data_IF_545732459239
#
_entry.id   IF_545732459239
#
_cell.length_a   1.000
_cell.length_b   1.000
_cell.length_c   1.000
_cell.angle_alpha   90.00
_cell.angle_beta   90.00
_cell.angle_gamma   90.00
#
_symmetry.space_group_name_H-M   'P 1'
#
loop_
_entity.id
_entity.type
_entity.pdbx_description
1 polymer ?
#
# COMPACT_ATOMS: atom_id res chain seq x y z
N UNK A 1 -8.66 -15.95 -11.80
CA UNK A 1 -8.63 -14.72 -13.45
C UNK A 1 -9.56 -13.57 -13.30
N UNK A 2 -11.09 -13.60 -13.00
CA UNK A 2 -11.48 -12.27 -13.42
C UNK A 2 -10.52 -10.85 -12.86
N UNK A 3 -10.30 -11.13 -11.33
CA UNK A 3 -10.01 -9.96 -10.55
C UNK A 3 -8.78 -9.61 -10.84
N UNK A 4 -7.90 -10.36 -11.37
CA UNK A 4 -6.09 -10.09 -11.56
C UNK A 4 -5.87 -9.56 -13.46
N UNK A 5 -7.22 -9.59 -13.75
CA UNK A 5 -6.59 -9.68 -15.66
C UNK A 5 -7.85 -8.59 -16.23
N UNK A 6 -9.38 -8.21 -15.57
CA UNK A 6 -10.13 -7.25 -15.98
C UNK A 6 -9.52 -6.19 -16.30
N UNK A 7 -9.40 -5.48 -16.83
CA UNK A 7 -9.31 -3.49 -16.99
C UNK A 7 -10.35 -3.01 -15.93
N UNK A 8 -11.60 -3.86 -15.83
CA UNK A 8 -12.70 -3.33 -15.09
C UNK A 8 -12.58 -3.60 -13.53
N UNK A 9 -11.64 -4.38 -13.28
CA UNK A 9 -11.15 -4.77 -11.79
C UNK A 9 -10.52 -3.93 -11.14
N UNK A 10 -11.01 -3.91 -10.21
CA UNK A 10 -10.11 -2.61 -8.81
C UNK A 10 -8.99 -2.81 -8.74
N UNK A 11 -8.99 -4.09 -8.52
CA UNK A 11 -6.97 -4.80 -8.55
C UNK A 11 -6.31 -4.55 -9.34
N UNK A 12 -6.64 -4.58 -10.60
CA UNK A 12 -5.99 -3.80 -11.87
C UNK A 12 -5.86 -2.69 -11.88
N UNK A 13 -5.80 -1.89 -11.38
CA UNK A 13 -6.58 -0.48 -11.65
C UNK A 13 -5.62 0.38 -10.53
N UNK A 14 -5.47 0.05 -9.19
CA UNK A 14 -5.08 -0.18 -8.08
C UNK A 14 -3.95 -0.50 -7.20
N UNK A 15 -3.62 0.01 -6.41
CA UNK A 15 -2.33 -0.31 -6.23
C UNK A 15 -2.61 0.07 -4.51
N UNK A 16 -2.99 -1.93 -4.30
CA UNK A 16 -3.25 -2.15 -2.17
C UNK A 16 -2.39 -2.77 -2.02
N UNK A 17 -2.44 -2.82 -0.45
CA UNK A 17 -1.79 -3.18 0.63
C UNK A 17 -2.47 -3.07 1.68
N UNK A 18 -2.58 -4.34 2.85
CA UNK A 18 -2.99 -3.83 3.97
C UNK A 18 -2.31 -5.03 5.00
N UNK A 19 -1.92 -4.75 6.03
CA UNK A 19 -1.26 -5.56 7.17
C UNK A 19 -1.41 -4.80 8.34
N UNK A 20 -2.58 -6.34 8.70
CA UNK A 20 -3.06 -6.22 10.67
C UNK A 20 -1.66 -6.06 11.39
N UNK A 21 -1.62 -4.92 12.25
CA UNK A 21 -0.55 -4.94 13.20
C UNK A 21 -1.18 -5.25 14.75
N UNK A 22 -0.84 -5.25 16.00
CA UNK A 22 -1.18 -6.03 17.28
C UNK A 22 -1.97 -4.90 17.71
N UNK A 23 -2.38 -3.66 17.47
CA UNK A 23 -3.05 -2.87 17.61
C UNK A 23 -3.88 -1.76 16.32
N UNK A 24 -4.07 -2.70 15.55
CA UNK A 24 -4.93 -1.89 14.22
C UNK A 24 -4.42 -2.31 13.04
N UNK A 25 -4.38 -1.63 11.79
CA UNK A 25 -3.95 -1.82 10.52
C UNK A 25 -3.13 -0.53 9.39
N UNK A 26 -2.40 -1.08 9.51
CA UNK A 26 -1.84 -0.45 7.86
C UNK A 26 -1.97 -0.37 6.67
N UNK A 27 -2.87 0.49 6.02
CA UNK A 27 -3.06 0.09 4.55
C UNK A 27 -2.51 1.01 4.01
N UNK A 28 -2.27 0.20 2.49
CA UNK A 28 -1.75 1.57 1.85
C UNK A 28 -2.67 0.92 0.29
N UNK A 29 -3.13 2.39 -0.06
CA UNK A 29 -3.93 2.74 -1.10
C UNK A 29 -3.69 3.78 -2.29
N UNK A 30 -2.78 3.03 -3.09
CA UNK A 30 -2.53 4.01 -4.36
C UNK A 30 -1.06 4.69 -3.59
N UNK A 31 -1.24 5.90 -3.24
CA UNK A 31 -0.19 6.64 -2.78
C UNK A 31 -0.48 7.20 -1.25
N UNK A 32 -1.17 6.93 -0.93
CA UNK A 32 -2.19 7.22 0.38
C UNK A 32 -1.63 6.26 1.56
N UNK A 33 -0.55 6.42 2.56
CA UNK A 33 -0.53 5.42 3.90
C UNK A 33 -1.36 5.68 4.53
N UNK A 34 -1.73 4.51 5.38
CA UNK A 34 -2.45 5.38 6.27
C UNK A 34 -2.61 4.16 7.73
N UNK A 35 -2.12 4.52 8.66
CA UNK A 35 -1.47 3.60 10.33
C UNK A 35 -2.26 4.28 10.97
N UNK A 36 -3.74 3.18 11.00
CA UNK A 36 -4.80 3.26 12.27
C UNK A 36 -4.38 1.95 13.12
N UNK A 37 -3.89 2.69 14.53
CA UNK A 37 -3.85 2.04 15.83
C UNK A 37 -4.76 2.49 16.64
N UNK A 38 -5.31 1.53 18.20
CA UNK A 38 -5.98 1.78 18.61
C UNK A 38 -6.70 3.27 19.43
N UNK A 39 -5.25 4.55 19.24
CA UNK A 39 -5.51 5.86 19.86
C UNK A 39 -4.75 6.51 18.97
N UNK A 40 -4.89 6.47 17.82
CA UNK A 40 -4.34 7.00 16.56
C UNK A 40 -4.64 6.91 15.13
N UNK A 41 -4.99 7.70 14.04
CA UNK A 41 -4.93 7.61 13.21
C UNK A 41 -3.88 8.46 12.13
N UNK A 42 -3.04 8.36 11.48
CA UNK A 42 -1.95 8.35 10.91
C UNK A 42 -2.72 8.26 9.20
N UNK A 43 -2.72 9.75 8.31
CA UNK A 43 -2.93 9.34 6.79
C UNK A 43 -1.51 10.56 6.85
N UNK A 44 -0.92 9.74 5.55
CA UNK A 44 0.06 10.74 4.99
C UNK A 44 0.20 10.24 3.00
N UNK A 45 0.22 11.05 2.03
CA UNK A 45 0.21 10.94 1.17
C UNK A 45 1.79 11.05 0.53
N UNK A 46 2.45 9.46 0.01
CA UNK A 46 3.41 9.09 -0.15
C UNK A 46 4.13 10.21 -1.93
N UNK A 47 4.93 10.51 -1.88
CA UNK A 47 5.33 10.66 -3.37
C UNK A 47 5.89 9.83 -4.16
N UNK A 48 5.64 9.74 -5.56
CA UNK A 48 5.44 8.75 -6.49
C UNK A 48 7.44 8.50 -6.63
N UNK A 49 7.73 7.39 -6.95
CA UNK A 49 8.86 6.79 -6.70
C UNK A 49 9.63 6.16 -5.96
N UNK A 50 10.70 6.50 -5.35
CA UNK A 50 11.79 5.50 -4.54
C UNK A 50 10.81 5.75 -3.13
N UNK A 51 10.94 6.87 -2.46
CA UNK A 51 9.77 6.91 -1.29
C UNK A 51 8.69 5.71 -1.62
N UNK A 52 7.77 5.18 -2.45
CA UNK A 52 6.46 4.67 -2.34
C UNK A 52 7.34 3.15 -2.06
N UNK A 53 8.30 2.73 -2.98
CA UNK A 53 9.06 1.61 -2.67
C UNK A 53 9.64 1.60 -0.96
N UNK A 54 10.63 2.10 -0.74
CA UNK A 54 10.54 2.52 0.99
C UNK A 54 9.48 2.26 1.75
N UNK A 55 8.50 2.47 1.71
CA UNK A 55 7.04 3.05 1.93
C UNK A 55 6.63 1.19 2.13
N UNK A 56 6.92 0.41 1.37
CA UNK A 56 6.18 -0.95 1.10
C UNK A 56 7.44 -1.90 1.53
N UNK A 57 8.53 -1.54 1.51
CA UNK A 57 9.37 -2.21 1.94
C UNK A 57 9.45 -2.14 4.04
N UNK A 58 9.12 -0.92 4.41
CA UNK A 58 9.32 -0.23 5.40
C UNK A 58 8.24 -0.66 6.63
N UNK A 59 7.06 -0.74 5.58
CA UNK A 59 5.97 -1.01 6.73
C UNK A 59 4.86 -2.23 6.13
N UNK A 60 5.13 -3.13 5.10
CA UNK A 60 4.95 -4.43 4.64
C UNK A 60 5.59 -5.05 4.46
N UNK A 61 7.36 -4.95 4.53
CA UNK A 61 8.14 -6.31 4.25
C UNK A 61 8.32 -6.49 2.75
N UNK A 62 7.77 -5.45 1.64
CA UNK A 62 7.70 -5.59 0.26
C UNK A 62 8.98 -5.77 -0.08
N UNK A 63 9.58 -5.92 -0.72
CA UNK A 63 10.55 -5.69 -1.63
C UNK A 63 10.14 -5.56 -3.07
N UNK A 64 10.29 -5.27 -3.97
CA UNK A 64 10.38 -5.39 -5.22
C UNK A 64 11.62 -5.47 -6.17
N UNK A 65 11.65 -5.83 -7.07
CA UNK A 65 13.19 -6.16 -7.58
C UNK A 65 12.22 -5.43 -9.17
N UNK A 66 11.97 -3.98 -9.15
CA UNK A 66 11.32 -3.90 -10.60
C UNK A 66 11.42 -2.03 -9.79
N UNK A 67 11.66 -1.42 -10.91
CA UNK A 67 11.41 0.25 -10.91
C UNK A 67 10.25 0.73 -10.59
N UNK A 68 9.57 1.71 -10.06
CA UNK A 68 8.46 2.26 -9.99
C UNK A 68 7.90 2.98 -11.08
N UNK A 69 7.25 2.34 -11.76
CA UNK A 69 6.59 2.79 -13.05
C UNK A 69 5.66 3.83 -13.04
#
# INVERSE_FOLDING_TARGET
>A
YYTSTNPGSFFTNTRVAALPVDNGVITLFNNTLKIMTANKAQVQELPEGQAYLDALKTHFGIELDAPYE
#
